data_IF_914668351227
#
_entry.id   IF_914668351227
#
_cell.length_a   1.000
_cell.length_b   1.000
_cell.length_c   1.000
_cell.angle_alpha   90.00
_cell.angle_beta   90.00
_cell.angle_gamma   90.00
#
_symmetry.space_group_name_H-M   'P 1'
#
loop_
_entity.id
_entity.type
_entity.pdbx_description
1 polymer ?
#
# COMPACT_ATOMS: atom_id res chain seq x y z
N UNK A 1 -1.06 21.18 9.78
CA UNK A 1 -2.60 20.75 10.03
C UNK A 1 -2.54 19.43 8.96
N UNK A 2 -2.96 18.09 9.57
CA UNK A 2 -3.12 16.97 9.23
C UNK A 2 -4.30 16.78 8.80
N UNK A 3 -4.63 16.24 7.40
CA UNK A 3 -5.79 16.19 6.73
C UNK A 3 -6.35 14.73 6.57
N UNK A 4 -5.49 13.85 6.86
CA UNK A 4 -5.66 12.41 7.16
C UNK A 4 -5.31 11.63 7.89
N UNK A 5 -5.18 10.83 8.10
CA UNK A 5 -4.70 9.60 9.02
C UNK A 5 -3.20 9.03 8.30
N UNK A 6 -2.27 8.76 9.00
CA UNK A 6 -0.93 8.16 8.10
C UNK A 6 -0.99 6.77 8.33
N UNK A 7 -0.20 6.40 7.37
CA UNK A 7 0.29 5.10 6.86
C UNK A 7 0.80 4.09 8.18
N UNK A 8 1.15 4.89 9.15
CA UNK A 8 2.01 4.50 10.54
C UNK A 8 1.03 4.35 11.48
N UNK A 9 -0.40 5.21 11.28
CA UNK A 9 -1.30 4.92 12.24
C UNK A 9 -2.77 3.77 12.11
N UNK A 10 -2.82 3.96 10.67
CA UNK A 10 -3.33 2.60 9.83
C UNK A 10 -3.00 1.23 10.66
N UNK A 11 -1.33 1.10 10.10
CA UNK A 11 -1.06 0.30 10.59
C UNK A 11 -0.29 -0.62 12.19
N UNK A 12 -0.52 1.10 12.89
CA UNK A 12 -0.69 0.60 14.62
C UNK A 12 -1.67 -0.40 14.81
N UNK A 13 -2.91 -0.32 14.20
CA UNK A 13 -3.82 -1.33 14.63
C UNK A 13 -3.74 -2.70 14.66
N UNK A 14 -4.76 -3.22 15.37
CA UNK A 14 -4.23 -4.71 15.41
C UNK A 14 -5.29 -5.43 14.38
N UNK A 15 -5.02 -6.71 13.93
CA UNK A 15 -6.18 -7.41 12.86
C UNK A 15 -7.47 -7.38 13.27
N UNK A 16 -8.19 -7.36 14.09
CA UNK A 16 -9.10 -7.09 14.89
C UNK A 16 -9.96 -5.80 14.24
N UNK A 17 -9.36 -4.63 14.56
CA UNK A 17 -9.56 -3.30 14.25
C UNK A 17 -9.75 -3.13 12.83
N UNK A 18 -8.07 -3.70 11.93
CA UNK A 18 -8.09 -3.15 10.80
C UNK A 18 -9.45 -4.05 10.32
N UNK A 19 -9.90 -5.23 10.26
CA UNK A 19 -11.11 -5.72 9.55
C UNK A 19 -12.26 -5.04 10.28
N UNK A 20 -12.71 -4.50 11.28
CA UNK A 20 -13.39 -4.12 11.67
C UNK A 20 -13.73 -2.49 10.95
N UNK A 21 -12.56 -2.11 10.42
CA UNK A 21 -12.19 -0.55 9.52
C UNK A 21 -12.60 -0.94 7.95
N UNK A 22 -11.67 -2.27 7.60
CA UNK A 22 -12.50 -2.86 6.29
C UNK A 22 -14.22 -3.16 6.01
N UNK A 23 -14.47 -3.28 6.80
CA UNK A 23 -16.22 -3.51 6.71
C UNK A 23 -16.86 -2.08 7.01
N UNK A 24 -16.10 -1.22 7.83
CA UNK A 24 -16.63 0.38 7.78
C UNK A 24 -16.70 0.86 7.02
N UNK A 25 -15.46 0.82 5.87
CA UNK A 25 -15.18 1.71 4.66
C UNK A 25 -16.33 1.03 3.60
N UNK A 26 -16.73 1.94 2.76
CA UNK A 26 -17.24 2.01 1.59
C UNK A 26 -16.06 2.54 0.66
N UNK A 27 -15.65 1.97 -0.01
CA UNK A 27 -14.76 2.39 -1.21
C UNK A 27 -15.13 3.44 -2.13
N UNK A 28 -14.79 4.55 -2.72
CA UNK A 28 -15.42 5.88 -3.39
C UNK A 28 -14.30 5.68 -4.40
N UNK A 29 -14.38 5.80 -5.45
CA UNK A 29 -13.19 6.61 -6.78
C UNK A 29 -12.44 7.83 -5.64
N UNK A 30 -11.32 7.84 -5.81
CA UNK A 30 -10.31 8.78 -5.41
C UNK A 30 -10.24 8.91 -3.65
N UNK A 31 -10.53 7.68 -3.02
CA UNK A 31 -10.10 7.23 -2.13
C UNK A 31 -8.63 6.93 -1.41
N UNK A 32 -8.01 7.30 -0.68
CA UNK A 32 -6.32 6.89 -0.82
C UNK A 32 -6.48 5.43 0.30
N UNK A 33 -5.65 4.71 -0.16
CA UNK A 33 -5.50 3.12 0.61
C UNK A 33 -4.28 2.85 0.50
N UNK A 34 -3.96 1.85 1.41
CA UNK A 34 -2.82 1.40 1.21
C UNK A 34 -3.06 -0.33 1.30
N UNK A 35 -2.42 -0.83 0.55
CA UNK A 35 -2.09 -2.43 0.59
C UNK A 35 -0.85 -2.72 1.11
N UNK A 36 -0.85 -3.90 1.56
CA UNK A 36 0.19 -4.37 2.17
C UNK A 36 0.68 -5.34 1.01
N UNK A 37 1.72 -5.36 0.02
CA UNK A 37 2.37 -6.13 -0.85
C UNK A 37 3.63 -6.78 -0.53
N UNK A 38 3.04 -7.94 -0.75
CA UNK A 38 4.60 -9.41 -0.29
C UNK A 38 5.55 -9.03 -0.81
N UNK A 39 6.65 -8.80 -0.21
CA UNK A 39 8.04 -8.25 -0.82
C UNK A 39 8.80 -9.38 -0.99
N UNK A 40 9.36 -10.11 0.00
CA UNK A 40 9.43 -11.49 0.43
C UNK A 40 8.92 -12.48 1.25
N UNK A 41 8.37 -13.50 0.23
CA UNK A 41 7.63 -14.75 1.12
C UNK A 41 8.70 -15.56 1.78
N UNK A 42 9.65 -16.13 1.76
CA UNK A 42 10.67 -16.51 2.71
C UNK A 42 10.76 -15.65 3.64
N UNK A 43 10.71 -14.70 4.03
CA UNK A 43 11.08 -13.78 5.42
C UNK A 43 10.02 -12.88 5.96
N UNK A 44 8.55 -13.59 5.36
CA UNK A 44 7.36 -13.26 5.42
C UNK A 44 7.31 -11.40 5.47
N UNK A 45 8.03 -11.01 4.57
CA UNK A 45 8.21 -8.83 4.27
C UNK A 45 7.05 -8.71 3.56
N UNK A 46 6.24 -8.32 4.54
CA UNK A 46 5.11 -6.94 3.86
C UNK A 46 5.66 -5.44 3.51
N UNK A 47 5.38 -4.88 2.38
CA UNK A 47 5.91 -3.55 2.43
C UNK A 47 4.10 -2.91 2.22
N UNK A 48 4.10 -1.73 3.03
CA UNK A 48 2.92 -0.68 2.43
C UNK A 48 3.39 -0.57 1.40
N UNK A 49 2.30 0.00 0.39
CA UNK A 49 2.03 0.58 -1.36
C UNK A 49 0.59 1.07 -0.77
N UNK A 50 0.95 2.93 -1.01
CA UNK A 50 -0.40 3.95 -0.95
C UNK A 50 -0.41 4.22 -2.51
N UNK A 51 -1.91 3.87 -2.44
CA UNK A 51 -2.55 4.70 -3.89
C UNK A 51 -3.93 5.16 -4.04
N UNK A 52 -4.15 5.65 -4.85
CA UNK A 52 -5.55 6.86 -5.42
C UNK A 52 -6.45 5.18 -5.49
N UNK A 53 -7.62 5.40 -5.12
CA UNK A 53 -8.53 3.94 -5.70
C UNK A 53 -9.12 4.62 -6.85
N UNK A 54 -9.19 3.89 -8.42
CA UNK A 54 -9.68 4.20 -9.21
C UNK A 54 -11.16 3.25 -9.58
N UNK A 55 -10.66 2.21 -10.50
CA UNK A 55 -12.10 1.50 -10.70
C UNK A 55 -12.43 0.88 -10.03
N UNK A 56 -13.58 0.62 -9.16
CA UNK A 56 -14.19 -0.37 -8.33
C UNK A 56 -15.19 -1.27 -9.03
N UNK A 57 -14.61 -2.99 -9.21
CA UNK A 57 -15.34 -3.55 -9.54
C UNK A 57 -15.76 -4.67 -8.54
N UNK A 58 -16.99 -4.67 -8.52
CA UNK A 58 -17.52 -6.00 -7.54
C UNK A 58 -17.74 -7.47 -8.04
N UNK A 59 -17.17 -8.41 -7.50
CA UNK A 59 -16.98 -9.61 -8.10
C UNK A 59 -18.33 -10.59 -7.42
N UNK A 60 -18.46 -12.04 -7.92
CA UNK A 60 -18.95 -12.78 -6.65
C UNK A 60 -17.95 -13.03 -5.78
N UNK A 61 -16.30 -13.14 -5.46
CA UNK A 61 -15.69 -13.43 -4.63
C UNK A 61 -15.41 -12.14 -3.79
N UNK A 62 -15.62 -10.97 -3.96
CA UNK A 62 -15.19 -9.74 -3.36
C UNK A 62 -15.32 -8.37 -4.43
N UNK A 63 -14.45 -7.20 -3.39
CA UNK A 63 -14.23 -6.04 -3.78
C UNK A 63 -13.20 -6.14 -4.62
N UNK A 64 -13.09 -5.55 -5.62
CA UNK A 64 -11.32 -5.22 -6.11
C UNK A 64 -11.66 -3.78 -6.47
N UNK A 65 -10.46 -2.94 -5.85
CA UNK A 65 -9.70 -1.87 -6.14
C UNK A 65 -8.74 -1.80 -7.47
N UNK A 66 -9.04 -1.07 -8.28
CA UNK A 66 -8.45 -0.22 -8.97
C UNK A 66 -7.05 0.82 -8.17
N UNK A 67 -5.65 0.81 -9.33
CA UNK A 67 -5.25 1.80 -8.59
C UNK A 67 -5.51 2.71 -9.51
N UNK A 68 -5.73 3.79 -9.78
CA UNK A 68 -5.64 5.17 -10.04
C UNK A 68 -4.66 5.34 -11.28
N UNK A 69 -3.61 5.43 -10.84
CA UNK A 69 -2.24 5.50 -11.69
C UNK A 69 -1.88 4.88 -12.30
N UNK A 70 -2.35 3.44 -12.34
CA UNK A 70 -1.79 2.21 -13.35
C UNK A 70 -3.18 2.29 -14.58
N UNK A 71 -4.12 3.15 -13.93
CA UNK A 71 -5.49 2.98 -15.02
C UNK A 71 -4.90 4.41 -15.94
N UNK A 72 -4.18 5.23 -15.73
CA UNK A 72 -4.41 6.32 -16.47
C UNK A 72 -3.17 6.31 -17.19
N UNK A 73 -1.80 5.26 -16.68
CA UNK A 73 -0.83 4.58 -17.71
C UNK A 73 -1.52 3.84 -18.90
N UNK A 74 -1.75 2.64 -18.72
CA UNK A 74 -3.01 2.03 -19.32
C UNK A 74 -3.70 2.69 -20.33
N UNK A 75 -4.50 3.59 -19.77
CA UNK A 75 -5.33 4.45 -21.07
C UNK A 75 -3.96 5.16 -21.77
N UNK A 76 -3.02 5.10 -21.61
CA UNK A 76 -1.79 6.22 -22.54
C UNK A 76 -1.56 5.31 -23.60
N UNK A 77 -1.92 3.86 -23.40
CA UNK A 77 -1.70 3.08 -24.47
C UNK A 77 -3.00 2.85 -25.50
N UNK A 78 -2.64 3.85 -26.02
CA UNK A 78 -3.44 3.61 -27.93
C UNK A 78 -2.68 3.94 -28.51
N UNK A 79 -2.79 3.84 -30.07
CA UNK A 79 -3.76 2.59 -30.45
C UNK A 79 -3.48 1.21 -31.22
N UNK A 80 -4.62 0.14 -31.61
CA UNK A 80 -3.68 -0.73 -32.07
C UNK A 80 -3.62 0.19 -33.86
N UNK A 81 -2.58 -0.11 -34.35
CA UNK A 81 -2.23 0.43 -35.76
C UNK A 81 -0.68 0.49 -36.18
N UNK A 82 -0.11 -0.55 -35.58
CA UNK A 82 1.45 -1.04 -35.73
C UNK A 82 1.54 -2.23 -36.44
N UNK A 83 0.73 -2.69 -37.00
CA UNK A 83 0.81 -3.55 -38.06
C UNK A 83 1.61 -3.01 -39.63
N UNK A 84 2.49 -2.72 -39.91
CA UNK A 84 3.42 -3.29 -40.81
C UNK A 84 5.13 -2.85 -40.32
N UNK A 85 5.83 -3.69 -39.61
CA UNK A 85 6.58 -4.61 -39.95
C UNK A 85 6.46 -6.06 -40.36
N UNK A 86 7.05 -6.58 -41.65
CA UNK A 86 6.89 -7.78 -42.05
C UNK A 86 8.66 -7.87 -41.96
N UNK A 87 8.87 -8.49 -41.09
CA UNK A 87 9.95 -9.33 -40.52
C UNK A 87 9.72 -10.36 -41.61
N UNK A 88 10.38 -10.46 -43.23
CA UNK A 88 10.74 -11.62 -43.94
C UNK A 88 11.99 -12.75 -42.81
N UNK A 89 11.19 -13.19 -41.83
CA UNK A 89 12.42 -14.22 -41.74
C UNK A 89 12.74 -15.31 -43.04
N UNK A 90 13.59 -14.98 -43.86
CA UNK A 90 14.80 -15.67 -44.62
C UNK A 90 14.71 -17.05 -44.06
N UNK A 91 13.83 -18.25 -44.34
CA UNK A 91 14.24 -19.59 -44.08
C UNK A 91 15.52 -19.43 -44.57
N UNK A 92 16.75 -20.17 -43.81
CA UNK A 92 18.01 -21.08 -44.10
C UNK A 92 18.04 -21.99 -43.18
N UNK A 93 17.68 -23.25 -43.55
CA UNK A 93 17.72 -24.98 -43.14
C UNK A 93 19.69 -24.72 -43.51
N UNK A 94 20.06 -25.48 -41.64
CA UNK A 94 21.39 -25.78 -42.11
C UNK A 94 21.17 -27.42 -41.13
N UNK A 95 21.47 -28.26 -41.93
CA UNK A 95 21.54 -29.81 -41.02
C UNK A 95 22.24 -30.16 -41.08
N UNK A 96 23.29 -30.35 -39.32
CA UNK A 96 24.68 -30.98 -39.69
C UNK A 96 25.33 -31.24 -38.05
N UNK A 97 24.95 -32.19 -37.19
CA UNK A 97 25.39 -33.29 -36.58
C UNK A 97 26.47 -34.22 -37.18
N UNK A 98 27.72 -34.86 -36.57
CA UNK A 98 27.86 -35.00 -34.68
C UNK A 98 28.91 -35.13 -34.92
N UNK A 99 29.74 -35.08 -33.44
CA UNK A 99 30.50 -35.47 -33.00
C UNK A 99 31.47 -35.47 -31.84
N UNK A 100 31.50 -36.34 -30.84
CA UNK A 100 33.13 -35.92 -30.06
C UNK A 100 32.68 -36.37 -28.19
N UNK A 101 32.69 -37.94 -28.22
CA UNK A 101 33.08 -37.89 -26.46
C UNK A 101 34.73 -37.51 -25.99
N UNK A 102 34.88 -37.12 -25.02
CA UNK A 102 35.98 -37.54 -24.09
C UNK A 102 35.57 -36.44 -22.51
N UNK A 103 35.26 -37.01 -21.19
CA UNK A 103 36.11 -37.82 -20.19
C UNK A 103 37.67 -37.01 -19.67
N UNK A 104 37.35 -36.24 -18.95
CA UNK A 104 37.98 -36.52 -17.63
C UNK A 104 38.13 -36.08 -16.60
N UNK A 105 37.72 -37.02 -15.17
CA UNK A 105 38.33 -36.62 -13.52
C UNK A 105 39.12 -35.85 -12.95
N UNK A 106 38.61 -35.34 -11.89
CA UNK A 106 39.72 -35.15 -10.36
C UNK A 106 39.91 -33.76 -10.22
N UNK A 107 40.75 -33.07 -9.13
CA UNK A 107 40.29 -33.83 -8.10
C UNK A 107 40.80 -32.68 -7.00
N UNK A 108 40.38 -32.52 -5.78
CA UNK A 108 41.48 -32.06 -4.47
C UNK A 108 41.23 -30.58 -4.38
N UNK A 109 40.72 -29.80 -3.39
CA UNK A 109 40.64 -30.36 -1.47
C UNK A 109 40.85 -29.18 -0.95
N UNK A 110 40.26 -29.38 0.27
CA UNK A 110 40.40 -28.96 2.20
C UNK A 110 40.66 -27.54 2.18
N UNK A 111 40.50 -26.75 3.18
CA UNK A 111 39.51 -27.12 4.15
C UNK A 111 40.65 -25.84 5.35
N UNK A 112 39.69 -25.69 6.99
CA UNK A 112 40.14 -25.11 8.04
C UNK A 112 40.34 -23.58 7.67
N UNK A 113 39.99 -22.74 9.10
CA UNK A 113 39.19 -23.36 10.29
C UNK A 113 39.24 -21.59 10.69
N UNK A 114 38.36 -21.37 11.73
CA UNK A 114 38.34 -20.60 13.00
C UNK A 114 38.48 -18.80 12.59
N UNK A 115 38.33 -17.81 13.36
CA UNK A 115 37.56 -17.46 14.54
C UNK A 115 36.79 -17.12 15.15
N UNK A 116 35.89 -17.15 16.32
CA UNK A 116 34.44 -16.36 17.27
C UNK A 116 35.60 -14.93 17.86
N UNK A 117 34.71 -14.31 18.28
CA UNK A 117 35.02 -12.79 18.77
C UNK A 117 34.09 -11.76 18.78
N UNK A 118 32.94 -11.65 19.98
CA UNK A 118 32.08 -10.87 19.82
C UNK A 118 32.41 -9.38 20.33
N UNK A 119 31.54 -8.20 19.46
CA UNK A 119 31.33 -7.04 20.16
C UNK A 119 29.90 -6.74 20.39
N UNK A 120 29.61 -6.20 21.69
CA UNK A 120 28.51 -5.11 22.11
C UNK A 120 28.70 -3.97 21.77
N UNK A 121 27.79 -3.54 21.48
CA UNK A 121 27.65 -1.96 21.96
C UNK A 121 26.90 -1.08 20.42
N UNK A 122 25.60 -0.84 20.52
CA UNK A 122 25.49 0.27 20.05
C UNK A 122 25.65 1.09 19.04
N UNK A 123 24.86 1.14 17.92
CA UNK A 123 24.28 2.25 17.34
C UNK A 123 23.07 2.17 16.72
N UNK A 124 21.86 2.88 17.30
CA UNK A 124 20.31 2.43 17.27
C UNK A 124 20.32 3.53 15.76
N UNK A 125 20.80 3.32 14.77
CA UNK A 125 20.67 3.75 13.53
C UNK A 125 19.20 4.60 13.43
N UNK A 126 18.78 5.87 13.56
CA UNK A 126 18.12 6.93 13.08
C UNK A 126 17.66 6.32 12.00
N UNK A 127 16.48 5.52 11.05
CA UNK A 127 16.51 4.96 10.12
C UNK A 127 15.70 6.14 9.41
N UNK A 128 16.66 7.34 8.87
CA UNK A 128 15.88 8.77 8.31
C UNK A 128 14.64 7.67 7.25
N UNK A 129 13.67 7.51 7.89
CA UNK A 129 12.04 7.29 6.71
C UNK A 129 11.85 8.22 5.91
N UNK A 130 13.16 8.61 5.15
CA UNK A 130 13.03 9.40 3.87
C UNK A 130 11.70 8.50 3.25
N UNK A 131 10.81 8.75 3.12
CA UNK A 131 9.51 9.10 1.98
C UNK A 131 9.70 9.49 0.59
N UNK A 132 10.92 9.41 -0.02
CA UNK A 132 11.02 9.72 -0.83
C UNK A 132 9.70 8.89 -2.58
N UNK A 133 8.89 9.93 -2.55
CA UNK A 133 8.03 9.14 -3.55
C UNK A 133 8.40 8.73 -4.11
N UNK A 134 8.67 7.18 -4.20
CA UNK A 134 8.62 6.08 -5.12
C UNK A 134 7.63 5.80 -5.75
N UNK A 135 7.66 6.46 -7.06
CA UNK A 135 7.05 6.04 -8.08
C UNK A 135 6.11 4.57 -8.15
N UNK A 136 4.76 5.22 -8.00
CA UNK A 136 3.97 4.63 -7.63
C UNK A 136 4.06 3.50 -8.43
N UNK A 137 4.24 1.96 -7.05
CA UNK A 137 3.98 0.77 -7.38
C UNK A 137 2.99 0.87 -8.59
N UNK A 138 3.23 0.18 -10.43
CA UNK A 138 2.67 -0.22 -11.30
C UNK A 138 1.93 -1.58 -10.96
N UNK A 139 1.79 -2.00 -9.77
CA UNK A 139 0.40 -2.61 -9.12
C UNK A 139 -0.34 -2.53 -9.56
N UNK A 140 -1.42 -3.09 -10.41
CA UNK A 140 -2.38 -3.40 -10.92
C UNK A 140 -3.66 -3.19 -9.72
N UNK A 141 -4.79 -4.18 -9.86
CA UNK A 141 -5.96 -3.92 -8.99
C UNK A 141 -5.79 -4.83 -7.30
N UNK A 142 -6.36 -4.18 -6.17
CA UNK A 142 -5.86 -5.12 -5.31
C UNK A 142 -7.41 -5.72 -4.58
N UNK A 143 -7.30 -6.61 -3.54
CA UNK A 143 -8.21 -7.33 -2.85
C UNK A 143 -8.94 -5.65 -1.90
N UNK A 144 -10.24 -5.94 -1.66
CA UNK A 144 -10.40 -4.64 -1.00
C UNK A 144 -10.58 -5.19 0.91
N UNK A 145 -9.79 -6.03 0.91
CA UNK A 145 -9.98 -7.21 2.25
C UNK A 145 -8.67 -7.15 2.46
N UNK A 146 -7.36 -6.93 1.23
CA UNK A 146 -6.07 -6.72 2.19
C UNK A 146 -5.85 -4.87 1.99
N UNK A 147 -6.67 -4.53 1.52
CA UNK A 147 -6.42 -3.01 1.62
C UNK A 147 -7.25 -2.10 3.49
N UNK A 148 -6.49 -0.94 3.46
CA UNK A 148 -6.63 -0.35 4.50
C UNK A 148 -7.19 1.30 3.95
N UNK A 149 -8.01 1.84 4.35
CA UNK A 149 -8.15 3.09 3.87
C UNK A 149 -7.40 4.56 4.81
N UNK A 150 -6.80 5.16 4.19
CA UNK A 150 -5.91 6.63 4.70
C UNK A 150 -7.11 7.54 4.47
N UNK A 151 -8.37 7.40 5.77
CA UNK A 151 -9.53 8.29 5.87
C UNK A 151 -9.17 9.57 6.36
N UNK A 152 -9.59 10.84 5.24
CA UNK A 152 -9.40 11.84 5.75
C UNK A 152 -10.68 12.27 6.70
N UNK A 153 -11.05 13.74 6.89
CA UNK A 153 -11.13 14.60 8.17
C UNK A 153 -12.80 14.18 7.63
N UNK A 154 -13.45 13.93 6.56
CA UNK A 154 -15.00 14.24 6.01
C UNK A 154 -15.13 12.53 5.97
N UNK A 155 -14.50 11.23 5.79
CA UNK A 155 -14.50 10.24 5.92
C UNK A 155 -14.66 9.99 7.43
N UNK A 156 -14.39 10.08 8.00
CA UNK A 156 -14.02 9.99 9.63
C UNK A 156 -15.42 10.92 10.51
N UNK A 157 -15.67 11.64 9.97
CA UNK A 157 -17.16 12.20 10.54
C UNK A 157 -18.28 11.85 9.51
N UNK A 158 -18.14 11.46 8.65
CA UNK A 158 -19.58 10.55 8.19
C UNK A 158 -19.43 8.74 8.57
N UNK A 159 -18.02 8.27 9.07
CA UNK A 159 -18.14 7.27 9.51
C UNK A 159 -18.88 7.15 10.93
N UNK A 160 -18.48 8.38 11.70
CA UNK A 160 -18.74 8.46 13.26
C UNK A 160 -20.65 8.70 13.17
N UNK A 161 -20.97 9.62 12.06
CA UNK A 161 -22.25 10.39 12.20
C UNK A 161 -23.28 8.93 11.70
N UNK A 162 -22.38 8.01 11.17
CA UNK A 162 -23.21 7.01 10.17
C UNK A 162 -23.51 5.76 10.75
N UNK A 163 -22.64 5.60 12.02
CA UNK A 163 -23.14 4.78 12.87
C UNK A 163 -23.95 5.05 14.06
N UNK A 164 -24.80 6.33 14.29
CA UNK A 164 -25.48 6.63 15.12
C UNK A 164 -24.84 6.24 16.68
N UNK A 165 -23.56 6.63 16.49
CA UNK A 165 -23.00 6.73 17.50
C UNK A 165 -23.31 8.40 18.45
N UNK A 166 -23.28 8.08 19.70
CA UNK A 166 -23.37 9.59 20.12
C UNK A 166 -22.71 10.10 19.82
N UNK A 167 -21.55 10.59 19.15
CA UNK A 167 -20.78 11.41 19.09
C UNK A 167 -21.70 12.77 18.79
N UNK A 168 -21.44 13.79 18.91
CA UNK A 168 -21.98 15.14 18.55
C UNK A 168 -20.60 15.82 18.34
N UNK A 169 -20.78 16.34 16.68
CA UNK A 169 -19.29 16.89 16.08
C UNK A 169 -19.91 18.08 16.02
N UNK A 170 -19.74 19.22 17.03
CA UNK A 170 -19.93 20.72 16.11
C UNK A 170 -18.97 21.50 15.96
N UNK A 171 -19.17 22.24 14.75
CA UNK A 171 -18.27 23.39 14.18
C UNK A 171 -18.61 24.21 14.95
N UNK A 172 -17.70 25.12 15.24
CA UNK A 172 -17.65 26.76 15.70
C UNK A 172 -16.75 27.65 14.65
N UNK A 173 -17.17 28.55 13.77
CA UNK A 173 -16.88 29.35 12.98
C UNK A 173 -16.85 30.68 13.42
N UNK A 174 -16.20 31.65 14.24
CA UNK A 174 -15.98 32.86 14.12
C UNK A 174 -15.28 33.48 13.13
N UNK A 175 -14.90 35.09 13.05
CA UNK A 175 -13.63 35.66 12.85
C UNK A 175 -12.43 35.22 13.52
N UNK A 176 -12.91 34.91 14.44
CA UNK A 176 -11.87 35.40 15.78
C UNK A 176 -10.99 33.74 16.17
N UNK A 177 -12.50 32.96 15.63
CA UNK A 177 -12.01 31.03 16.00
C UNK A 177 -12.56 30.49 14.95
N UNK A 178 -11.82 29.51 14.99
CA UNK A 178 -11.86 28.15 14.43
C UNK A 178 -11.53 26.85 15.16
N UNK A 179 -13.09 26.56 15.97
CA UNK A 179 -12.90 25.56 17.25
C UNK A 179 -13.90 23.96 16.47
N UNK A 180 -13.58 23.07 16.82
CA UNK A 180 -14.36 21.83 16.28
C UNK A 180 -14.36 21.02 17.97
N UNK A 181 -15.78 21.12 18.33
CA UNK A 181 -16.18 20.17 19.21
C UNK A 181 -16.32 18.90 18.92
N UNK A 182 -15.94 17.65 19.25
CA UNK A 182 -16.09 16.23 19.43
C UNK A 182 -16.65 15.91 20.37
N UNK A 183 -17.93 15.73 21.01
CA UNK A 183 -18.42 14.89 22.01
C UNK A 183 -18.05 15.67 23.64
N UNK A 184 -17.86 17.00 23.00
CA UNK A 184 -17.72 17.82 23.95
C UNK A 184 -16.11 18.28 24.27
N UNK A 185 -15.34 17.77 23.58
CA UNK A 185 -13.45 18.06 23.46
C UNK A 185 -13.45 19.02 22.44
N UNK A 186 -12.78 20.19 22.98
CA UNK A 186 -12.33 21.15 22.10
C UNK A 186 -11.07 20.68 21.70
N UNK A 187 -10.97 20.76 20.11
CA UNK A 187 -10.22 20.59 19.67
C UNK A 187 -9.37 21.86 18.92
N UNK A 188 -7.90 22.21 18.42
CA UNK A 188 -7.68 22.85 17.34
C UNK A 188 -7.80 22.46 15.76
N UNK A 189 -7.47 23.22 15.04
CA UNK A 189 -7.45 22.90 13.58
C UNK A 189 -6.60 21.59 13.66
N UNK A 190 -5.40 22.14 14.03
CA UNK A 190 -3.83 20.88 14.06
C UNK A 190 -4.21 19.78 14.56
N UNK A 191 -5.25 19.35 15.42
CA UNK A 191 -5.34 17.83 16.18
C UNK A 191 -6.84 17.75 15.61
N UNK A 192 -7.33 17.97 15.17
CA UNK A 192 -8.71 17.48 14.57
C UNK A 192 -8.79 16.43 14.15
N UNK A 193 -7.93 15.99 13.02
CA UNK A 193 -7.61 14.67 12.33
C UNK A 193 -7.00 13.47 13.44
N UNK A 194 -6.25 13.72 14.55
CA UNK A 194 -5.91 12.98 16.04
C UNK A 194 -7.07 12.50 16.49
N UNK A 195 -7.54 13.47 16.90
CA UNK A 195 -8.84 13.63 17.87
C UNK A 195 -9.91 12.98 16.73
N UNK A 196 -10.51 13.28 15.57
CA UNK A 196 -11.44 12.30 15.06
C UNK A 196 -10.69 10.26 14.61
N UNK A 197 -9.75 10.94 14.66
CA UNK A 197 -8.94 8.93 14.50
C UNK A 197 -9.41 8.16 15.86
N UNK A 198 -9.28 8.84 16.67
CA UNK A 198 -9.27 8.15 18.36
C UNK A 198 -10.38 8.12 18.04
N UNK A 199 -11.61 8.87 18.42
CA UNK A 199 -13.12 8.22 18.17
C UNK A 199 -13.54 7.38 16.97
N UNK A 200 -12.67 7.24 15.82
CA UNK A 200 -13.14 6.30 15.32
C UNK A 200 -12.68 4.97 15.61
N UNK A 201 -11.27 4.99 15.90
CA UNK A 201 -10.51 3.90 16.62
C UNK A 201 -11.16 3.59 17.99
N UNK A 202 -12.29 3.61 18.14
CA UNK A 202 -12.96 3.52 19.98
C UNK A 202 -14.44 2.83 19.39
N UNK A 203 -14.64 3.03 17.84
CA UNK A 203 -15.55 2.17 17.01
C UNK A 203 -15.28 0.86 16.74
N UNK A 204 -13.83 0.96 16.20
CA UNK A 204 -13.18 -0.49 15.69
C UNK A 204 -13.41 -1.90 17.01
#
# INVERSE_FOLDING_TARGET
MKTRVSVKDVLALDESQRRSLRLLWTPQPYDIAVALVCRDVENDVYEPIVFAVGEISVTGHGTILGNLAYDAMAAIELPDGFDDFDDDLDRERDDGQPGGMTSQCSQGGASERRQAGPTDASEAEDVDFDVQPRIPFAGGSFPKEECLPLLDIGQMVSLLIGRHSGYRIRLEITPELIACLVDGQESSPDELCDLLWEAVCALL
#
